data_IF_795024585886
#
_entry.id   IF_795024585886
#
_cell.length_a   1.000
_cell.length_b   1.000
_cell.length_c   1.000
_cell.angle_alpha   90.00
_cell.angle_beta   90.00
_cell.angle_gamma   90.00
#
_symmetry.space_group_name_H-M   'P 1'
#
loop_
_entity.id
_entity.type
_entity.pdbx_description
1 polymer ?
#
# COMPACT_ATOMS: atom_id res chain seq x y z
N UNK A 1 -10.67 14.67 0.62
CA UNK A 1 -11.31 12.80 0.89
C UNK A 1 -10.36 11.94 1.03
N UNK A 2 -9.31 11.67 -0.04
CA UNK A 2 -8.78 10.59 0.21
C UNK A 2 -7.83 9.95 1.54
N UNK A 3 -7.37 11.38 1.64
CA UNK A 3 -6.52 11.34 3.54
C UNK A 3 -7.52 11.06 4.40
N UNK A 4 -8.91 11.52 4.39
CA UNK A 4 -9.88 10.95 5.07
C UNK A 4 -9.71 9.02 5.35
N UNK A 5 -10.22 8.87 4.24
CA UNK A 5 -10.47 7.65 3.76
C UNK A 5 -9.17 6.80 4.11
N UNK A 6 -8.05 7.32 4.00
CA UNK A 6 -7.03 6.65 4.74
C UNK A 6 -6.87 6.45 5.85
N UNK A 7 -7.28 7.63 6.82
CA UNK A 7 -6.90 7.79 8.45
C UNK A 7 -7.81 6.56 8.90
N UNK A 8 -9.12 6.38 8.15
CA UNK A 8 -10.49 5.33 8.38
C UNK A 8 -9.84 4.11 8.58
N UNK A 9 -9.23 3.91 7.43
CA UNK A 9 -8.50 2.73 6.59
C UNK A 9 -7.54 2.16 7.85
N UNK A 10 -6.50 3.37 8.59
CA UNK A 10 -5.66 3.06 9.21
C UNK A 10 -6.46 2.61 10.94
N UNK A 11 -7.28 2.78 11.17
CA UNK A 11 -8.02 3.03 12.62
C UNK A 11 -8.58 1.34 12.36
N UNK A 12 -9.51 1.23 11.41
CA UNK A 12 -9.95 0.24 11.16
C UNK A 12 -8.98 -1.40 10.53
N UNK A 13 -7.64 -1.14 10.27
CA UNK A 13 -6.65 -1.76 9.72
C UNK A 13 -6.40 -2.35 11.02
N UNK A 14 -5.59 -1.30 12.08
CA UNK A 14 -5.03 -1.61 13.16
C UNK A 14 -6.12 -2.48 14.16
N UNK A 15 -7.32 -1.81 14.43
CA UNK A 15 -8.68 -2.78 14.90
C UNK A 15 -8.66 -4.42 14.75
N UNK A 16 -8.60 -4.36 13.45
CA UNK A 16 -8.55 -5.42 12.22
C UNK A 16 -7.36 -6.48 12.85
N UNK A 17 -5.77 -5.90 13.13
CA UNK A 17 -4.85 -6.72 12.95
C UNK A 17 -5.21 -7.00 14.66
N UNK A 18 -5.76 -6.71 15.62
CA UNK A 18 -6.05 -6.99 16.75
C UNK A 18 -6.87 -8.03 16.90
N UNK A 19 -7.61 -8.52 16.46
CA UNK A 19 -9.04 -9.03 16.36
C UNK A 19 -8.60 -10.52 15.68
N UNK A 20 -7.91 -10.10 14.39
CA UNK A 20 -7.42 -11.31 13.75
C UNK A 20 -5.85 -11.77 13.15
N UNK A 21 -5.40 -12.51 14.17
CA UNK A 21 -4.54 -13.11 14.33
C UNK A 21 -3.17 -13.49 12.64
N UNK A 22 -4.00 -12.84 11.85
CA UNK A 22 -3.93 -13.31 9.97
C UNK A 22 -3.71 -11.89 9.48
N UNK A 23 -2.42 -11.96 10.47
CA UNK A 23 -1.60 -10.38 9.72
C UNK A 23 -1.06 -10.17 8.43
N UNK A 24 -0.58 -11.03 7.92
CA UNK A 24 -0.09 -11.31 6.10
C UNK A 24 -1.46 -10.94 5.30
N UNK A 25 -2.53 -12.07 5.32
CA UNK A 25 -3.35 -11.75 5.01
C UNK A 25 -4.25 -10.43 4.71
N UNK A 26 -3.98 -9.57 5.69
CA UNK A 26 -5.21 -8.20 5.98
C UNK A 26 -4.03 -7.09 5.28
N UNK A 27 -2.33 -7.90 4.86
CA UNK A 27 -1.51 -6.92 3.95
C UNK A 27 -1.61 -7.40 2.56
N UNK A 28 -2.21 -8.32 2.28
CA UNK A 28 -2.26 -8.50 1.28
C UNK A 28 -3.54 -8.47 0.27
N UNK A 29 -4.70 -8.77 0.93
CA UNK A 29 -5.72 -7.86 0.65
C UNK A 29 -5.74 -6.27 0.93
N UNK A 30 -5.27 -5.58 1.42
CA UNK A 30 -4.98 -4.38 1.85
C UNK A 30 -4.26 -4.21 0.01
N UNK A 31 -3.32 -4.08 0.26
CA UNK A 31 -2.54 -3.81 -1.08
C UNK A 31 -3.31 -4.42 -2.24
N UNK A 32 -3.84 -5.62 -3.17
CA UNK A 32 -4.52 -5.94 -3.71
C UNK A 32 -5.87 -5.25 -3.89
N UNK A 33 -6.42 -4.55 -3.07
CA UNK A 33 -7.42 -3.72 -2.67
C UNK A 33 -7.43 -2.19 -3.42
N UNK A 34 -5.80 -1.80 -3.26
CA UNK A 34 -4.97 -0.55 -3.96
C UNK A 34 -5.23 -0.81 -5.33
N UNK A 35 -4.16 -2.01 -5.59
CA UNK A 35 -4.02 -2.01 -6.86
C UNK A 35 -5.21 -1.65 -7.60
N UNK A 36 -6.29 -3.03 -7.48
CA UNK A 36 -8.15 -3.04 -8.09
C UNK A 36 -8.11 -1.20 -8.13
N UNK A 37 -8.36 -0.08 -7.01
CA UNK A 37 -7.86 1.07 -7.05
C UNK A 37 -7.95 1.93 -8.07
N UNK A 38 -6.33 1.79 -7.89
CA UNK A 38 -5.42 2.20 -9.43
C UNK A 38 -5.72 2.38 -10.57
N UNK A 39 -6.28 0.55 -10.56
CA UNK A 39 -6.46 0.12 -12.35
C UNK A 39 -8.00 0.55 -12.67
N UNK A 40 -9.33 0.71 -11.70
CA UNK A 40 -9.95 1.18 -11.53
C UNK A 40 -9.80 2.99 -11.75
N UNK A 41 -9.25 4.07 -11.29
CA UNK A 41 -8.45 5.21 -12.05
C UNK A 41 -8.18 5.30 -13.02
N UNK A 42 -7.58 3.94 -13.41
CA UNK A 42 -7.17 4.36 -15.28
C UNK A 42 -8.53 4.68 -16.36
N UNK A 43 -9.28 3.82 -15.82
CA UNK A 43 -10.54 3.41 -16.45
C UNK A 43 -12.05 4.44 -16.13
N UNK A 44 -11.47 5.41 -15.48
CA UNK A 44 -12.90 6.24 -14.97
C UNK A 44 -12.12 7.46 -15.52
N UNK A 45 -13.40 8.28 -16.40
CA UNK A 45 -13.23 9.28 -16.85
C UNK A 45 -14.14 10.76 -16.55
N UNK A 46 -14.57 10.53 -15.21
CA UNK A 46 -15.02 11.68 -14.15
C UNK A 46 -14.65 11.92 -13.42
N UNK A 47 -14.58 13.10 -13.11
CA UNK A 47 -13.71 13.43 -11.95
C UNK A 47 -14.31 12.62 -10.47
N UNK A 48 -15.56 12.58 -10.04
CA UNK A 48 -16.09 12.54 -9.09
C UNK A 48 -15.71 10.34 -8.71
N UNK A 49 -15.80 9.79 -10.20
CA UNK A 49 -15.34 8.35 -10.03
C UNK A 49 -14.29 8.31 -9.46
N UNK A 50 -13.09 9.11 -10.13
CA UNK A 50 -12.13 9.23 -9.99
C UNK A 50 -11.62 9.05 -8.61
N UNK A 51 -12.27 9.93 -7.71
CA UNK A 51 -11.82 10.35 -6.30
C UNK A 51 -12.19 9.90 -5.20
N UNK A 52 -13.73 8.63 -6.09
CA UNK A 52 -13.92 7.87 -5.46
C UNK A 52 -12.82 6.55 -5.40
N UNK A 53 -12.63 5.95 -6.46
CA UNK A 53 -11.65 5.02 -6.71
C UNK A 53 -10.09 5.03 -5.94
N UNK A 54 -9.69 6.72 -5.91
CA UNK A 54 -8.46 7.29 -5.27
C UNK A 54 -8.93 6.81 -3.69
N UNK A 55 -10.04 7.49 -3.54
CA UNK A 55 -10.48 7.00 -1.76
C UNK A 55 -10.47 6.05 -1.43
N UNK A 56 -11.33 4.75 -2.12
CA UNK A 56 -11.02 3.65 -1.87
C UNK A 56 -9.59 2.73 -1.72
N UNK A 57 -8.34 3.02 -3.24
CA UNK A 57 -6.84 2.54 -3.14
C UNK A 57 -6.72 3.22 -1.82
N UNK A 58 -6.77 4.41 -1.02
CA UNK A 58 -5.87 4.92 0.10
C UNK A 58 -6.69 4.67 1.29
N UNK A 59 -7.89 4.11 0.99
CA UNK A 59 -8.64 3.64 2.22
C UNK A 59 -7.89 2.47 2.32
N UNK A 60 -7.53 1.31 1.58
CA UNK A 60 -7.32 0.35 1.03
C UNK A 60 -5.67 -0.17 1.61
N UNK A 61 -4.70 1.05 1.46
CA UNK A 61 -3.88 1.45 2.02
C UNK A 61 -3.56 1.13 3.18
N UNK A 62 -4.37 2.15 4.25
CA UNK A 62 -4.65 2.40 5.25
C UNK A 62 -4.91 1.00 6.18
N UNK A 63 -5.32 0.29 5.63
CA UNK A 63 -5.82 -1.07 6.38
C UNK A 63 -4.63 -1.53 6.60
N UNK A 64 -3.73 -1.90 5.80
CA UNK A 64 -2.30 -2.25 5.40
C UNK A 64 -1.65 -1.68 6.41
N UNK A 65 -1.40 -0.56 6.20
CA UNK A 65 -0.12 0.20 7.37
C UNK A 65 0.07 -0.26 8.62
N UNK A 66 -0.45 -0.18 9.45
CA UNK A 66 -0.59 -0.71 10.62
C UNK A 66 -0.15 -2.18 10.84
N UNK A 67 -1.09 -3.09 9.49
CA UNK A 67 -1.20 -4.80 9.42
C UNK A 67 0.72 -5.10 9.31
N UNK A 68 1.66 -3.90 8.49
CA UNK A 68 2.84 -4.33 8.14
C UNK A 68 3.57 -4.40 9.15
N UNK A 69 3.41 -3.28 9.77
CA UNK A 69 4.16 -2.92 10.58
C UNK A 69 3.95 -3.90 12.28
N UNK A 70 2.98 -4.14 12.10
CA UNK A 70 2.91 -5.79 13.12
C UNK A 70 3.07 -6.95 12.78
N UNK A 71 3.33 -6.89 11.32
CA UNK A 71 3.50 -7.81 10.79
C UNK A 71 5.39 -8.15 10.76
N UNK A 72 5.80 -7.07 10.84
CA UNK A 72 7.52 -6.73 10.92
C UNK A 72 7.88 -7.36 12.32
N UNK A 73 6.99 -6.67 13.13
CA UNK A 73 7.31 -7.02 14.78
C UNK A 73 6.84 -8.67 15.46
N UNK A 74 6.17 -9.32 14.38
CA UNK A 74 5.86 -10.37 14.82
C UNK A 74 6.88 -11.15 13.87
N UNK A 75 7.54 -11.26 12.51
CA UNK A 75 8.55 -11.85 12.10
C UNK A 75 10.08 -11.60 12.55
N UNK A 76 10.50 -10.25 13.66
CA UNK A 76 11.64 -10.11 14.25
C UNK A 76 11.66 -10.36 15.44
N UNK A 77 12.91 -10.92 15.91
CA UNK A 77 13.34 -10.85 17.43
C UNK A 77 12.70 -9.92 18.01
N UNK A 78 11.88 -9.67 19.53
CA UNK A 78 12.40 -8.09 20.00
C UNK A 78 13.43 -7.46 20.14
N UNK A 79 14.89 -7.97 20.12
CA UNK A 79 15.33 -7.23 20.54
C UNK A 79 16.01 -6.43 19.37
N UNK A 80 15.73 -6.46 18.01
CA UNK A 80 15.94 -5.82 16.87
C UNK A 80 14.72 -5.27 16.24
N UNK A 81 13.94 -5.40 16.60
CA UNK A 81 11.96 -5.40 15.94
C UNK A 81 12.32 -3.80 16.11
N UNK A 82 12.74 -3.14 16.88
CA UNK A 82 12.61 -1.37 16.77
C UNK A 82 13.91 -1.12 15.58
N UNK A 83 14.93 -1.51 15.51
CA UNK A 83 15.71 -1.27 14.16
C UNK A 83 15.25 -1.91 13.09
N UNK A 84 14.83 -3.14 12.82
CA UNK A 84 14.30 -3.47 12.14
C UNK A 84 12.95 -2.72 11.51
N UNK A 85 11.89 -1.74 12.46
CA UNK A 85 10.93 -0.93 12.08
C UNK A 85 11.64 0.55 11.72
N UNK A 86 12.73 0.83 11.88
CA UNK A 86 13.48 2.32 11.48
C UNK A 86 13.84 1.76 10.02
N UNK A 87 14.48 0.49 9.73
CA UNK A 87 15.10 0.37 8.49
C UNK A 87 13.56 0.21 7.43
N UNK A 88 12.91 -0.51 7.62
CA UNK A 88 11.99 -0.49 7.02
C UNK A 88 11.43 0.61 6.60
N UNK A 89 11.05 1.29 7.73
CA UNK A 89 10.14 2.87 7.46
C UNK A 89 10.90 3.72 6.44
N UNK A 90 12.22 3.41 6.98
CA UNK A 90 13.08 4.56 6.25
C UNK A 90 13.52 4.56 4.39
N UNK A 91 13.70 3.18 4.38
CA UNK A 91 13.40 2.72 3.30
C UNK A 91 12.09 2.87 2.51
N UNK A 92 11.03 2.62 3.17
CA UNK A 92 9.80 3.16 2.66
C UNK A 92 9.99 4.51 2.11
N UNK A 93 10.00 5.16 3.11
CA UNK A 93 9.90 6.83 2.51
C UNK A 93 10.92 7.70 1.79
N UNK A 94 11.91 6.88 1.90
CA UNK A 94 13.19 6.95 0.91
C UNK A 94 12.52 6.35 -0.72
N UNK A 95 11.82 5.61 -1.09
CA UNK A 95 11.26 4.96 -2.15
C UNK A 95 10.16 5.90 -2.49
N UNK A 96 9.33 6.31 -1.13
CA UNK A 96 8.10 7.43 -1.10
C UNK A 96 8.80 8.76 -1.94
N UNK A 97 9.60 9.26 -1.37
CA UNK A 97 10.20 10.65 -1.77
C UNK A 97 11.26 10.51 -3.11
N UNK A 98 11.04 9.34 -3.79
CA UNK A 98 11.64 9.11 -5.30
C UNK A 98 10.56 9.00 -6.09
N UNK A 99 9.55 8.39 -5.46
CA UNK A 99 8.71 8.27 -6.40
C UNK A 99 7.80 9.11 -7.40
N UNK A 100 7.48 10.18 -6.92
CA UNK A 100 6.83 11.17 -8.12
C UNK A 100 8.09 11.40 -9.11
N UNK A 101 9.06 11.87 -8.52
CA UNK A 101 10.52 11.91 -9.51
C UNK A 101 10.45 10.35 -10.66
N UNK A 102 10.13 9.41 -10.13
CA UNK A 102 10.45 8.10 -11.13
C UNK A 102 8.87 8.32 -11.81
N UNK A 103 8.01 8.94 -11.18
CA UNK A 103 6.93 9.25 -11.99
C UNK A 103 6.70 9.89 -13.64
N UNK A 104 7.00 11.19 -12.64
CA UNK A 104 7.05 12.37 -13.75
C UNK A 104 8.36 12.37 -14.84
N UNK A 105 9.89 11.28 -14.65
CA UNK A 105 10.46 11.16 -15.77
C UNK A 105 9.50 9.89 -16.48
N UNK A 106 8.73 8.98 -16.04
CA UNK A 106 7.73 7.99 -16.85
C UNK A 106 6.95 8.44 -17.75
N UNK A 107 6.10 9.86 -17.36
CA UNK A 107 5.37 10.76 -18.14
C UNK A 107 5.97 11.50 -18.84
N UNK A 108 6.97 12.16 -18.56
CA UNK A 108 7.82 13.24 -19.50
C UNK A 108 7.97 12.04 -21.04
N UNK A 109 8.67 10.62 -20.34
CA UNK A 109 9.00 9.94 -21.35
C UNK A 109 8.09 9.27 -22.70
N UNK A 110 6.68 8.93 -21.87
CA UNK A 110 5.84 8.58 -22.51
C UNK A 110 4.24 9.01 -23.01
N UNK A 111 4.44 10.69 -22.60
CA UNK A 111 3.21 11.57 -22.90
C UNK A 111 2.36 11.47 -22.12
N UNK A 112 2.25 9.83 -21.24
CA UNK A 112 0.74 9.42 -20.83
C UNK A 112 0.99 9.57 -19.54
N UNK A 113 -0.57 10.22 -19.07
CA UNK A 113 -0.45 9.58 -17.18
C UNK A 113 -1.15 8.25 -16.70
N UNK A 114 -0.96 7.98 -17.57
CA UNK A 114 -1.45 6.35 -17.26
C UNK A 114 -0.59 5.64 -16.76
N UNK A 115 1.18 5.54 -17.56
CA UNK A 115 2.45 5.20 -17.52
C UNK A 115 2.82 5.30 -15.91
N UNK A 116 2.29 6.35 -16.08
CA UNK A 116 2.86 6.94 -14.27
C UNK A 116 1.36 5.55 -12.72
N UNK A 117 0.11 6.15 -13.68
CA UNK A 117 -0.23 5.34 -12.62
C UNK A 117 0.68 3.42 -12.83
N UNK A 118 0.18 3.32 -14.09
CA UNK A 118 0.69 1.87 -14.18
C UNK A 118 1.81 1.47 -13.52
N UNK A 119 2.77 2.22 -13.13
CA UNK A 119 3.81 2.04 -12.36
C UNK A 119 3.36 1.60 -11.01
N UNK A 120 2.63 2.61 -9.94
CA UNK A 120 2.19 2.18 -9.26
C UNK A 120 1.69 1.39 -9.02
N UNK A 121 0.56 0.31 -9.89
CA UNK A 121 0.00 -0.75 -10.15
C UNK A 121 0.78 -1.84 -10.07
N UNK A 122 2.12 -2.18 -10.81
CA UNK A 122 2.74 -3.01 -11.30
C UNK A 122 3.38 -3.04 -9.45
N UNK A 123 3.97 -1.81 -9.33
CA UNK A 123 4.43 -2.03 -7.45
C UNK A 123 3.24 -2.65 -6.41
N UNK A 124 2.52 -2.21 -6.28
CA UNK A 124 1.64 -2.83 -5.62
C UNK A 124 1.27 -3.94 -5.59
N UNK A 125 1.17 -4.61 -7.00
CA UNK A 125 1.34 -6.06 -7.53
C UNK A 125 2.35 -6.74 -7.00
N UNK A 126 3.63 -6.53 -7.35
CA UNK A 126 5.13 -6.79 -6.82
C UNK A 126 4.98 -7.14 -5.48
N UNK A 127 4.38 -6.18 -4.56
CA UNK A 127 4.28 -6.11 -2.83
C UNK A 127 3.10 -7.23 -2.85
N UNK A 128 2.01 -7.61 -3.44
CA UNK A 128 1.37 -8.71 -3.27
C UNK A 128 1.96 -10.10 -3.48
N UNK A 129 3.08 -9.79 -4.53
CA UNK A 129 3.65 -11.37 -4.70
C UNK A 129 4.43 -11.79 -3.74
N UNK A 130 5.54 -10.53 -3.18
CA UNK A 130 6.16 -10.80 -2.03
C UNK A 130 5.62 -11.42 -1.09
N UNK A 131 4.39 -10.91 -0.53
CA UNK A 131 3.66 -11.31 0.66
C UNK A 131 2.86 -12.73 0.90
N UNK A 132 2.83 -13.47 -0.16
CA UNK A 132 2.51 -14.48 -0.59
C UNK A 132 2.96 -16.11 0.35
N UNK A 133 4.50 -16.09 0.19
CA UNK A 133 4.85 -16.95 0.91
C UNK A 133 4.81 -17.00 2.36
N UNK A 134 4.86 -15.32 2.97
CA UNK A 134 4.14 -15.20 4.30
C UNK A 134 2.70 -15.83 4.76
N UNK A 135 2.08 -15.55 3.86
CA UNK A 135 0.26 -15.71 4.13
C UNK A 135 0.42 -17.26 4.77
N UNK A 136 1.30 -17.94 4.89
CA UNK A 136 1.31 -20.10 4.93
C UNK A 136 2.00 -19.93 6.57
N UNK A 137 2.38 -18.38 7.11
CA UNK A 137 3.46 -18.50 8.16
C UNK A 137 3.05 -17.31 9.35
N UNK A 138 2.31 -16.65 8.73
CA UNK A 138 1.51 -15.69 9.59
C UNK A 138 0.26 -15.06 9.51
#
# INVERSE_FOLDING_TARGET
MPFIAMLIGEILGAWLADRLDKRAAACFISMAGAAIGLVAVMQLNTPLTVIAAMSFSTFMWGIGAPNIFALLAKATHPRVSATAGGIFNGLGNFAGALSPAAMGALIAFTQSMDSGLMFLTIMAVLGCLLLLPLLTRY
#
